data_IF_812869684772
#
_entry.id   IF_812869684772
#
_cell.length_a   1.000
_cell.length_b   1.000
_cell.length_c   1.000
_cell.angle_alpha   90.00
_cell.angle_beta   90.00
_cell.angle_gamma   90.00
#
_symmetry.space_group_name_H-M   'P 1'
#
loop_
_entity.id
_entity.type
_entity.pdbx_description
1 polymer ?
2 non-polymer ?
3 non-polymer ?
4 non-polymer ?
5 water ?
#
# COMPACT_ATOMS: atom_id res chain seq x y z
N UNK A 3 -7.01 -10.54 15.01
CA UNK A 3 -6.51 -9.15 15.29
C UNK A 3 -7.58 -8.11 15.05
N UNK A 4 -7.60 -7.04 15.84
CA UNK A 4 -8.71 -6.09 15.79
C UNK A 4 -8.37 -4.72 15.16
N UNK A 5 -9.06 -4.51 14.06
CA UNK A 5 -8.96 -3.36 13.24
C UNK A 5 -9.63 -2.16 13.96
N UNK A 6 -8.96 -1.02 13.92
CA UNK A 6 -9.51 0.24 14.47
C UNK A 6 -10.79 0.61 13.72
N UNK A 7 -11.93 0.79 14.42
CA UNK A 7 -13.13 1.18 13.68
C UNK A 7 -13.06 2.62 13.21
N UNK A 8 -13.57 2.88 12.01
CA UNK A 8 -13.58 4.23 11.45
C UNK A 8 -14.80 4.37 10.56
N UNK A 9 -15.26 5.62 10.35
CA UNK A 9 -16.22 5.83 9.27
C UNK A 9 -15.67 5.41 7.92
N UNK A 10 -16.58 5.08 7.02
CA UNK A 10 -16.23 4.76 5.65
C UNK A 10 -16.12 6.03 4.81
N UNK A 11 -15.01 6.16 4.11
CA UNK A 11 -14.83 7.21 3.13
C UNK A 11 -14.74 6.57 1.77
N UNK A 12 -15.65 6.92 0.87
CA UNK A 12 -15.54 6.41 -0.50
C UNK A 12 -14.59 7.29 -1.31
N UNK A 13 -13.61 6.66 -1.92
CA UNK A 13 -12.76 7.30 -2.88
C UNK A 13 -13.18 6.75 -4.24
N UNK A 14 -13.95 7.52 -5.01
CA UNK A 14 -14.66 6.94 -6.16
C UNK A 14 -15.48 5.76 -5.65
N UNK A 15 -15.33 4.60 -6.29
CA UNK A 15 -16.08 3.41 -5.90
C UNK A 15 -15.40 2.59 -4.80
N UNK A 16 -14.22 3.01 -4.34
CA UNK A 16 -13.42 2.23 -3.39
C UNK A 16 -13.67 2.72 -1.97
N UNK A 17 -14.25 1.86 -1.10
CA UNK A 17 -14.47 2.31 0.26
C UNK A 17 -13.22 2.09 1.09
N UNK A 18 -12.89 3.07 1.92
CA UNK A 18 -11.79 2.87 2.85
C UNK A 18 -12.26 3.17 4.26
N UNK A 19 -11.73 2.39 5.19
CA UNK A 19 -12.10 2.53 6.55
C UNK A 19 -12.12 1.20 7.24
N UNK A 20 -12.43 1.21 8.52
CA UNK A 20 -12.30 0.00 9.38
C UNK A 20 -13.12 -1.22 8.98
N UNK A 21 -14.20 -1.01 8.24
CA UNK A 21 -15.02 -2.09 7.76
C UNK A 21 -14.58 -2.68 6.40
N UNK A 22 -13.50 -2.16 5.83
CA UNK A 22 -13.12 -2.48 4.46
C UNK A 22 -11.68 -2.96 4.34
N UNK A 23 -11.39 -3.72 3.27
CA UNK A 23 -10.00 -4.14 3.05
C UNK A 23 -9.07 -2.93 3.00
N UNK A 24 -7.88 -3.09 3.56
CA UNK A 24 -6.86 -2.02 3.48
C UNK A 24 -6.45 -1.86 2.02
N UNK A 25 -6.64 -0.66 1.49
CA UNK A 25 -6.43 -0.38 0.07
C UNK A 25 -5.02 -0.04 -0.28
N UNK A 26 -4.57 -0.58 -1.39
CA UNK A 26 -3.25 -0.26 -1.92
C UNK A 26 -3.33 0.92 -2.86
N UNK A 27 -2.45 1.89 -2.70
CA UNK A 27 -2.38 2.98 -3.64
C UNK A 27 -0.96 3.26 -4.08
N UNK A 28 -0.85 4.13 -5.06
CA UNK A 28 0.42 4.50 -5.63
C UNK A 28 0.29 5.89 -6.21
N UNK A 29 1.36 6.37 -6.82
CA UNK A 29 1.36 7.69 -7.42
C UNK A 29 2.15 7.63 -8.70
N UNK A 30 1.68 8.35 -9.72
CA UNK A 30 2.39 8.46 -10.97
C UNK A 30 3.68 9.31 -10.85
N UNK A 31 4.60 9.09 -11.79
CA UNK A 31 5.79 9.97 -11.90
C UNK A 31 6.01 10.58 -13.28
N UNK A 32 4.97 10.52 -14.10
CA UNK A 32 4.95 11.19 -15.38
C UNK A 32 4.49 12.65 -15.18
N UNK A 33 4.94 13.56 -16.06
CA UNK A 33 4.35 14.89 -16.04
C UNK A 33 2.83 14.81 -16.30
N UNK A 34 2.02 15.32 -15.39
CA UNK A 34 0.58 15.23 -15.54
C UNK A 34 0.07 15.87 -16.86
N UNK A 35 0.72 16.94 -17.31
CA UNK A 35 0.36 17.58 -18.54
C UNK A 35 0.46 16.63 -19.74
N UNK A 36 1.31 15.61 -19.64
CA UNK A 36 1.44 14.60 -20.71
C UNK A 36 0.32 13.57 -20.56
N UNK A 37 -0.77 13.81 -21.28
CA UNK A 37 -1.98 12.98 -21.14
C UNK A 37 -1.75 11.51 -21.51
N UNK A 38 -1.02 11.27 -22.58
CA UNK A 38 -0.82 9.91 -23.06
C UNK A 38 0.05 9.15 -22.06
N UNK A 39 1.16 9.77 -21.62
CA UNK A 39 2.06 9.10 -20.69
C UNK A 39 1.37 8.84 -19.33
N UNK A 40 0.62 9.82 -18.83
CA UNK A 40 0.02 9.70 -17.53
C UNK A 40 -1.13 8.68 -17.53
N UNK A 41 -1.98 8.76 -18.55
CA UNK A 41 -3.05 7.77 -18.69
C UNK A 41 -2.49 6.35 -18.71
N UNK A 42 -1.43 6.13 -19.51
CA UNK A 42 -0.82 4.80 -19.63
C UNK A 42 -0.28 4.34 -18.28
N UNK A 43 0.33 5.26 -17.50
CA UNK A 43 0.93 4.84 -16.25
C UNK A 43 -0.17 4.59 -15.22
N UNK A 44 -1.24 5.38 -15.22
CA UNK A 44 -2.36 5.12 -14.32
C UNK A 44 -2.91 3.69 -14.55
N UNK A 45 -3.10 3.34 -15.83
CA UNK A 45 -3.57 2.02 -16.21
C UNK A 45 -2.60 0.92 -15.80
N UNK A 46 -1.30 1.15 -15.99
CA UNK A 46 -0.26 0.19 -15.60
C UNK A 46 -0.31 -0.06 -14.09
N UNK A 47 -0.42 1.02 -13.32
CA UNK A 47 -0.42 0.89 -11.88
C UNK A 47 -1.68 0.18 -11.39
N UNK A 48 -2.82 0.56 -11.96
CA UNK A 48 -4.10 -0.08 -11.64
C UNK A 48 -4.06 -1.57 -11.95
N UNK A 49 -3.55 -1.93 -13.12
CA UNK A 49 -3.48 -3.34 -13.51
C UNK A 49 -2.55 -4.14 -12.60
N UNK A 50 -1.53 -3.50 -12.03
CA UNK A 50 -0.62 -4.14 -11.08
C UNK A 50 -1.23 -4.34 -9.70
N UNK A 51 -2.35 -3.66 -9.45
CA UNK A 51 -3.06 -3.77 -8.17
C UNK A 51 -3.24 -2.50 -7.38
N UNK A 52 -2.89 -1.34 -7.97
CA UNK A 52 -3.18 -0.04 -7.33
C UNK A 52 -4.68 0.26 -7.41
N UNK A 53 -5.37 0.15 -6.29
CA UNK A 53 -6.81 0.34 -6.21
C UNK A 53 -7.20 1.83 -6.32
N UNK A 54 -6.30 2.70 -5.89
CA UNK A 54 -6.42 4.19 -5.98
C UNK A 54 -5.10 4.69 -6.63
N UNK A 55 -5.14 5.70 -7.51
CA UNK A 55 -3.91 6.25 -8.04
C UNK A 55 -3.91 7.77 -7.84
N UNK A 56 -2.81 8.29 -7.31
CA UNK A 56 -2.58 9.70 -7.11
C UNK A 56 -1.74 10.29 -8.23
N UNK A 57 -2.03 11.54 -8.62
CA UNK A 57 -1.21 12.26 -9.56
C UNK A 57 -1.02 13.71 -9.12
N UNK A 58 0.17 14.26 -9.36
CA UNK A 58 0.41 15.63 -8.94
C UNK A 58 -0.40 16.57 -9.85
N UNK A 59 -1.03 17.57 -9.24
CA UNK A 59 -1.69 18.61 -10.01
C UNK A 59 -1.03 19.91 -9.60
N UNK A 60 0.13 20.18 -10.25
CA UNK A 60 1.09 21.18 -9.76
C UNK A 60 1.00 22.58 -10.37
N UNK A 61 0.40 22.64 -11.56
CA UNK A 61 0.31 23.87 -12.34
C UNK A 61 -0.89 23.83 -13.27
N UNK A 62 -1.07 24.92 -14.02
CA UNK A 62 -2.25 25.09 -14.82
C UNK A 62 -2.31 24.04 -15.93
N UNK A 63 -1.16 23.72 -16.53
CA UNK A 63 -1.15 22.74 -17.61
C UNK A 63 -1.49 21.34 -17.09
N UNK A 64 -1.05 21.02 -15.87
CA UNK A 64 -1.48 19.77 -15.23
C UNK A 64 -2.99 19.74 -15.02
N UNK A 65 -3.51 20.82 -14.45
CA UNK A 65 -4.92 20.91 -14.17
C UNK A 65 -5.76 20.72 -15.44
N UNK A 66 -5.33 21.34 -16.55
CA UNK A 66 -6.06 21.24 -17.81
C UNK A 66 -6.05 19.81 -18.39
N UNK A 67 -5.03 19.02 -18.05
CA UNK A 67 -4.92 17.62 -18.52
C UNK A 67 -5.82 16.63 -17.78
N UNK A 68 -6.17 16.92 -16.54
CA UNK A 68 -6.82 15.92 -15.66
C UNK A 68 -8.16 15.44 -16.24
N UNK A 69 -9.03 16.36 -16.75
CA UNK A 69 -10.31 15.88 -17.29
C UNK A 69 -10.14 14.92 -18.46
N UNK A 70 -9.16 15.17 -19.31
CA UNK A 70 -8.92 14.28 -20.43
C UNK A 70 -8.38 12.94 -19.97
N UNK A 71 -7.50 12.93 -18.99
CA UNK A 71 -6.98 11.66 -18.46
C UNK A 71 -8.16 10.85 -17.89
N UNK A 72 -9.02 11.50 -17.08
CA UNK A 72 -10.18 10.78 -16.53
C UNK A 72 -11.12 10.24 -17.62
N UNK A 73 -11.36 11.04 -18.65
CA UNK A 73 -12.23 10.65 -19.76
C UNK A 73 -11.69 9.40 -20.45
N UNK A 74 -10.38 9.38 -20.67
CA UNK A 74 -9.78 8.24 -21.32
C UNK A 74 -9.86 6.98 -20.49
N UNK A 75 -9.67 7.13 -19.18
CA UNK A 75 -9.78 5.99 -18.26
C UNK A 75 -11.18 5.39 -18.31
N UNK A 76 -12.18 6.25 -18.21
CA UNK A 76 -13.55 5.81 -18.21
C UNK A 76 -13.96 5.15 -19.54
N UNK A 77 -13.38 5.60 -20.66
CA UNK A 77 -13.66 5.03 -21.96
C UNK A 77 -13.24 3.57 -22.05
N UNK A 78 -12.27 3.15 -21.24
CA UNK A 78 -11.98 1.73 -21.19
C UNK A 78 -12.47 1.00 -19.98
N UNK A 79 -13.47 1.59 -19.32
CA UNK A 79 -14.06 0.96 -18.15
C UNK A 79 -13.12 0.91 -16.95
N UNK A 80 -12.05 1.72 -16.93
CA UNK A 80 -11.13 1.71 -15.80
C UNK A 80 -11.62 2.73 -14.79
N UNK A 81 -12.32 2.22 -13.77
CA UNK A 81 -12.95 3.08 -12.75
C UNK A 81 -12.03 3.40 -11.58
N UNK A 82 -10.73 3.41 -11.84
CA UNK A 82 -9.74 3.65 -10.84
C UNK A 82 -9.85 5.11 -10.35
N UNK A 83 -10.03 5.29 -9.05
CA UNK A 83 -10.12 6.68 -8.59
C UNK A 83 -8.80 7.41 -8.64
N UNK A 84 -8.88 8.69 -8.96
CA UNK A 84 -7.75 9.59 -9.01
C UNK A 84 -7.77 10.59 -7.85
N UNK A 85 -6.62 10.69 -7.21
CA UNK A 85 -6.36 11.64 -6.14
C UNK A 85 -5.44 12.71 -6.71
N UNK A 86 -5.85 13.97 -6.58
CA UNK A 86 -4.98 15.05 -6.98
C UNK A 86 -4.11 15.55 -5.86
N UNK A 87 -2.81 15.70 -6.12
CA UNK A 87 -1.87 16.10 -5.07
C UNK A 87 -1.60 17.61 -5.26
N UNK A 88 -1.99 18.42 -4.28
CA UNK A 88 -1.91 19.88 -4.42
C UNK A 88 -0.92 20.45 -3.41
N UNK A 89 -0.08 21.39 -3.85
CA UNK A 89 0.84 22.15 -2.99
C UNK A 89 0.94 23.57 -3.48
N UNK A 90 0.92 24.51 -2.54
CA UNK A 90 1.13 25.96 -2.76
C UNK A 90 0.01 26.69 -3.47
N UNK A 91 -0.49 26.13 -4.57
CA UNK A 91 -1.46 26.82 -5.40
C UNK A 91 -2.74 26.02 -5.61
N UNK A 92 -3.02 25.07 -4.72
CA UNK A 92 -4.19 24.19 -4.86
C UNK A 92 -5.50 24.96 -4.92
N UNK A 93 -5.63 25.97 -4.06
CA UNK A 93 -6.81 26.81 -4.05
C UNK A 93 -7.03 27.54 -5.41
N UNK A 94 -5.97 28.01 -6.04
CA UNK A 94 -6.05 28.71 -7.32
C UNK A 94 -6.46 27.74 -8.42
N UNK A 95 -5.86 26.54 -8.42
CA UNK A 95 -6.13 25.57 -9.49
C UNK A 95 -7.55 25.01 -9.43
N UNK A 96 -8.00 24.67 -8.23
CA UNK A 96 -9.35 24.17 -8.01
C UNK A 96 -10.40 25.24 -8.36
N UNK A 97 -10.12 26.52 -8.04
CA UNK A 97 -11.01 27.64 -8.38
C UNK A 97 -11.06 27.86 -9.89
N UNK A 98 -9.88 27.87 -10.54
CA UNK A 98 -9.79 28.25 -11.96
C UNK A 98 -10.21 27.15 -12.93
N UNK A 99 -10.08 25.89 -12.49
CA UNK A 99 -10.33 24.72 -13.35
C UNK A 99 -11.38 23.77 -12.75
N UNK A 100 -12.65 24.21 -12.74
CA UNK A 100 -13.71 23.40 -12.11
C UNK A 100 -13.87 22.01 -12.73
N UNK A 101 -13.52 21.85 -14.01
CA UNK A 101 -13.64 20.53 -14.65
C UNK A 101 -12.59 19.55 -14.12
N UNK A 102 -11.41 20.07 -13.75
CA UNK A 102 -10.42 19.26 -13.06
C UNK A 102 -10.93 18.89 -11.67
N UNK A 103 -11.48 19.87 -10.95
CA UNK A 103 -11.99 19.59 -9.61
C UNK A 103 -13.07 18.49 -9.62
N UNK A 104 -13.93 18.54 -10.62
CA UNK A 104 -15.00 17.55 -10.75
C UNK A 104 -14.48 16.19 -11.25
N UNK A 105 -13.40 16.17 -12.04
CA UNK A 105 -12.86 14.91 -12.58
C UNK A 105 -12.10 14.09 -11.55
N UNK A 106 -11.45 14.77 -10.61
CA UNK A 106 -10.76 14.09 -9.51
C UNK A 106 -11.76 13.41 -8.60
N UNK A 107 -11.33 12.31 -7.97
CA UNK A 107 -12.15 11.59 -7.02
C UNK A 107 -11.82 11.97 -5.56
N UNK A 108 -10.69 12.65 -5.35
CA UNK A 108 -10.25 13.06 -4.03
C UNK A 108 -9.18 14.12 -4.18
N UNK A 109 -9.16 15.05 -3.22
CA UNK A 109 -8.15 16.09 -3.15
C UNK A 109 -7.22 15.79 -1.97
N UNK A 110 -5.92 15.86 -2.22
CA UNK A 110 -4.93 15.86 -1.13
C UNK A 110 -4.47 17.30 -0.87
N UNK A 111 -4.62 17.70 0.40
CA UNK A 111 -4.13 18.99 0.96
C UNK A 111 -2.96 18.71 1.90
N UNK A 112 -1.94 19.59 1.90
CA UNK A 112 -0.85 19.48 2.84
C UNK A 112 -0.88 20.74 3.69
N UNK A 113 -1.13 20.58 5.01
CA UNK A 113 -1.23 21.79 5.84
C UNK A 113 0.06 22.64 5.95
N UNK A 114 1.17 22.09 5.50
CA UNK A 114 2.43 22.80 5.44
C UNK A 114 2.76 23.44 4.10
N UNK A 115 1.91 23.24 3.10
CA UNK A 115 2.14 23.85 1.78
C UNK A 115 0.93 24.68 1.35
N UNK A 116 0.34 25.38 2.29
CA UNK A 116 -0.85 26.19 2.00
C UNK A 116 -0.48 27.66 1.75
N UNK A 117 0.72 28.07 2.13
CA UNK A 117 1.12 29.50 2.13
C UNK A 117 1.57 29.94 3.52
N UNK A 118 1.90 31.21 3.69
CA UNK A 118 2.48 31.67 4.97
C UNK A 118 1.50 32.47 5.85
N UNK A 119 1.67 32.31 7.15
CA UNK A 119 0.81 32.97 8.16
C UNK A 119 -0.69 32.99 7.88
N UNK A 120 -1.19 34.16 7.50
CA UNK A 120 -2.63 34.42 7.45
C UNK A 120 -3.24 33.82 6.16
N UNK A 121 -2.42 33.76 5.12
CA UNK A 121 -2.88 33.19 3.85
C UNK A 121 -3.29 31.71 4.03
N UNK A 122 -2.63 31.00 4.92
CA UNK A 122 -2.87 29.57 5.15
C UNK A 122 -4.34 29.23 5.38
N UNK A 123 -4.92 29.86 6.42
CA UNK A 123 -6.30 29.55 6.81
C UNK A 123 -7.28 29.79 5.67
N UNK A 124 -7.09 30.89 4.93
CA UNK A 124 -7.95 31.21 3.80
C UNK A 124 -7.83 30.19 2.66
N UNK A 125 -6.61 29.77 2.34
CA UNK A 125 -6.39 28.81 1.25
C UNK A 125 -6.98 27.45 1.63
N UNK A 126 -6.77 27.04 2.88
CA UNK A 126 -7.38 25.83 3.41
C UNK A 126 -8.89 25.85 3.26
N UNK A 127 -9.51 26.91 3.78
CA UNK A 127 -10.98 27.05 3.73
C UNK A 127 -11.52 26.96 2.31
N UNK A 128 -10.82 27.58 1.36
CA UNK A 128 -11.25 27.56 -0.04
C UNK A 128 -11.24 26.15 -0.66
N UNK A 129 -10.18 25.39 -0.40
CA UNK A 129 -10.08 24.03 -0.91
C UNK A 129 -11.15 23.14 -0.27
N UNK A 130 -11.38 23.32 1.03
CA UNK A 130 -12.43 22.56 1.74
C UNK A 130 -13.84 22.93 1.21
N UNK A 131 -14.11 24.24 1.03
CA UNK A 131 -15.34 24.71 0.41
C UNK A 131 -15.60 24.05 -0.96
N UNK A 132 -14.58 24.01 -1.83
CA UNK A 132 -14.71 23.36 -3.13
C UNK A 132 -15.03 21.86 -3.00
N UNK A 133 -14.32 21.17 -2.12
CA UNK A 133 -14.61 19.76 -1.84
C UNK A 133 -16.04 19.57 -1.37
N UNK A 134 -16.50 20.40 -0.44
CA UNK A 134 -17.88 20.31 0.06
C UNK A 134 -18.89 20.57 -1.06
N UNK A 135 -18.64 21.59 -1.87
CA UNK A 135 -19.54 21.92 -3.01
C UNK A 135 -19.69 20.75 -3.97
N UNK A 136 -18.59 20.02 -4.19
CA UNK A 136 -18.55 18.96 -5.18
C UNK A 136 -18.73 17.54 -4.60
N UNK A 137 -18.85 17.47 -3.29
CA UNK A 137 -19.03 16.21 -2.59
C UNK A 137 -17.79 15.34 -2.64
N UNK A 138 -16.62 15.96 -2.76
CA UNK A 138 -15.37 15.22 -2.78
C UNK A 138 -14.75 14.99 -1.41
N UNK A 139 -14.15 13.81 -1.25
CA UNK A 139 -13.34 13.54 -0.06
C UNK A 139 -11.97 14.21 -0.15
N UNK A 140 -11.34 14.38 1.00
CA UNK A 140 -10.08 15.07 1.13
C UNK A 140 -9.14 14.25 2.01
N UNK A 141 -7.87 14.19 1.64
CA UNK A 141 -6.85 13.73 2.56
C UNK A 141 -6.12 14.96 3.04
N UNK A 142 -6.08 15.11 4.34
CA UNK A 142 -5.22 16.06 4.94
C UNK A 142 -3.94 15.32 5.27
N UNK A 143 -2.90 15.64 4.52
CA UNK A 143 -1.69 14.88 4.59
C UNK A 143 -0.51 15.72 4.99
N UNK A 144 -0.08 15.54 6.21
CA UNK A 144 1.10 16.19 6.72
C UNK A 144 2.36 15.34 6.43
N UNK A 145 3.47 16.02 6.23
CA UNK A 145 4.74 15.36 6.00
C UNK A 145 5.82 16.18 6.72
N UNK A 146 6.72 15.50 7.39
CA UNK A 146 7.73 16.20 8.15
C UNK A 146 8.71 17.00 7.27
N UNK A 147 8.69 16.73 5.98
CA UNK A 147 9.49 17.47 5.04
C UNK A 147 8.92 18.84 4.68
N UNK A 148 7.70 19.10 5.08
CA UNK A 148 7.01 20.34 4.78
C UNK A 148 6.16 20.74 6.01
N UNK A 149 6.78 20.79 7.17
CA UNK A 149 6.07 21.07 8.41
C UNK A 149 5.83 22.59 8.54
N UNK A 150 4.60 22.98 8.85
CA UNK A 150 4.22 24.37 9.18
C UNK A 150 5.18 24.98 10.22
N UNK A 151 6.01 25.97 9.83
CA UNK A 151 7.00 26.52 10.80
C UNK A 151 6.41 27.25 12.01
N UNK A 152 5.23 27.85 11.85
CA UNK A 152 4.57 28.59 12.94
C UNK A 152 4.10 27.63 14.02
N UNK A 153 3.58 26.49 13.58
CA UNK A 153 3.17 25.45 14.50
C UNK A 153 4.37 24.87 15.25
N UNK A 154 5.49 24.69 14.54
CA UNK A 154 6.70 24.15 15.13
C UNK A 154 7.20 25.09 16.24
N UNK A 155 7.18 26.39 15.95
CA UNK A 155 7.65 27.35 16.94
C UNK A 155 6.71 27.35 18.16
N UNK A 156 5.39 27.24 17.92
CA UNK A 156 4.44 27.16 19.04
C UNK A 156 4.76 25.98 19.96
N UNK A 157 5.04 24.84 19.39
CA UNK A 157 5.29 23.64 20.19
C UNK A 157 6.69 23.61 20.79
N UNK A 158 7.63 24.27 20.13
CA UNK A 158 8.96 24.41 20.71
C UNK A 158 8.88 25.27 21.98
N UNK A 159 8.02 26.29 21.99
CA UNK A 159 7.87 27.16 23.17
C UNK A 159 7.14 26.43 24.31
N UNK A 160 6.09 25.68 23.97
CA UNK A 160 5.41 24.84 24.97
C UNK A 160 6.40 23.89 25.60
N UNK A 161 7.23 23.27 24.77
CA UNK A 161 8.21 22.33 25.26
C UNK A 161 9.25 22.94 26.20
N UNK A 162 9.69 24.15 25.85
CA UNK A 162 10.64 24.89 26.67
C UNK A 162 10.12 25.25 28.06
N UNK A 163 8.80 25.32 28.22
CA UNK A 163 8.18 25.56 29.52
C UNK A 163 8.03 24.30 30.38
N UNK A 164 8.28 23.12 29.82
CA UNK A 164 8.09 21.88 30.57
C UNK A 164 9.16 21.73 31.62
N UNK A 165 8.83 21.11 32.77
CA UNK A 165 9.86 20.86 33.78
C UNK A 165 11.03 20.02 33.25
N UNK A 166 10.75 19.07 32.36
CA UNK A 166 11.79 18.33 31.64
C UNK A 166 11.50 18.42 30.13
N UNK A 167 12.07 19.41 29.45
CA UNK A 167 11.79 19.51 28.03
C UNK A 167 12.26 18.28 27.24
N UNK A 168 11.48 17.91 26.23
CA UNK A 168 11.83 16.84 25.30
C UNK A 168 12.84 17.32 24.29
N UNK A 169 13.39 16.39 23.52
CA UNK A 169 14.35 16.74 22.51
C UNK A 169 13.66 17.46 21.36
N UNK A 170 14.46 18.16 20.57
CA UNK A 170 13.99 18.88 19.40
C UNK A 170 13.33 17.92 18.42
N UNK A 171 13.90 16.72 18.30
CA UNK A 171 13.35 15.69 17.40
C UNK A 171 11.92 15.31 17.84
N UNK A 172 11.76 15.07 19.12
CA UNK A 172 10.47 14.72 19.69
C UNK A 172 9.44 15.83 19.47
N UNK A 173 9.86 17.10 19.64
CA UNK A 173 8.97 18.23 19.37
C UNK A 173 8.52 18.28 17.91
N UNK A 174 9.43 18.01 17.00
CA UNK A 174 9.03 17.95 15.58
C UNK A 174 7.91 16.92 15.38
N UNK A 175 8.01 15.74 15.98
CA UNK A 175 6.99 14.72 15.86
C UNK A 175 5.66 15.18 16.47
N UNK A 176 5.74 15.86 17.61
CA UNK A 176 4.54 16.46 18.22
C UNK A 176 3.85 17.44 17.29
N UNK A 177 4.66 18.27 16.65
CA UNK A 177 4.16 19.29 15.75
C UNK A 177 3.51 18.71 14.51
N UNK A 178 4.11 17.64 13.99
CA UNK A 178 3.56 16.96 12.82
C UNK A 178 2.15 16.42 13.13
N UNK A 179 2.00 15.77 14.27
CA UNK A 179 0.70 15.24 14.70
C UNK A 179 -0.28 16.39 14.87
N UNK A 180 0.19 17.42 15.57
CA UNK A 180 -0.69 18.57 15.85
C UNK A 180 -1.18 19.27 14.57
N UNK A 181 -0.31 19.36 13.57
CA UNK A 181 -0.66 19.92 12.29
C UNK A 181 -1.84 19.18 11.67
N UNK A 182 -1.74 17.85 11.61
CA UNK A 182 -2.80 17.01 11.04
C UNK A 182 -4.09 17.08 11.86
N UNK A 183 -3.96 16.98 13.20
CA UNK A 183 -5.14 16.99 14.06
C UNK A 183 -5.87 18.34 14.00
N UNK A 184 -5.13 19.44 14.06
CA UNK A 184 -5.76 20.79 13.98
C UNK A 184 -6.49 21.00 12.68
N UNK A 185 -5.87 20.56 11.59
CA UNK A 185 -6.51 20.72 10.29
C UNK A 185 -7.74 19.85 10.14
N UNK A 186 -7.64 18.61 10.64
CA UNK A 186 -8.81 17.71 10.72
C UNK A 186 -9.99 18.36 11.43
N UNK A 187 -9.72 18.88 12.63
CA UNK A 187 -10.74 19.52 13.43
C UNK A 187 -11.33 20.78 12.73
N UNK A 188 -10.47 21.55 12.08
CA UNK A 188 -10.92 22.72 11.32
C UNK A 188 -11.89 22.34 10.20
N UNK A 189 -11.54 21.30 9.47
CA UNK A 189 -12.34 20.85 8.34
C UNK A 189 -13.69 20.34 8.80
N UNK A 190 -13.70 19.57 9.88
CA UNK A 190 -14.97 19.15 10.49
C UNK A 190 -15.84 20.32 10.93
N UNK A 191 -15.20 21.31 11.53
CA UNK A 191 -15.93 22.47 12.00
C UNK A 191 -16.54 23.30 10.86
N UNK A 192 -15.88 23.28 9.70
CA UNK A 192 -16.40 23.93 8.49
C UNK A 192 -17.55 23.16 7.86
N UNK A 193 -17.78 21.92 8.29
CA UNK A 193 -18.89 21.13 7.81
C UNK A 193 -18.55 20.00 6.85
N UNK A 194 -17.26 19.75 6.64
CA UNK A 194 -16.87 18.62 5.79
C UNK A 194 -17.23 17.35 6.54
N UNK A 195 -17.80 16.36 5.87
CA UNK A 195 -18.28 15.19 6.65
C UNK A 195 -17.17 14.27 7.13
N UNK A 196 -17.43 13.49 8.18
CA UNK A 196 -16.54 12.41 8.61
C UNK A 196 -16.41 11.34 7.55
N UNK A 197 -17.38 11.25 6.65
CA UNK A 197 -17.27 10.32 5.52
C UNK A 197 -16.50 10.91 4.34
N UNK A 198 -15.83 12.04 4.56
CA UNK A 198 -15.11 12.74 3.51
C UNK A 198 -13.68 13.14 3.90
N UNK A 199 -13.17 12.60 5.00
CA UNK A 199 -11.85 13.00 5.52
C UNK A 199 -10.96 11.80 5.87
N UNK A 200 -9.78 11.79 5.26
CA UNK A 200 -8.72 10.82 5.48
C UNK A 200 -7.51 11.63 5.99
N UNK A 201 -6.72 11.07 6.90
CA UNK A 201 -5.53 11.73 7.43
C UNK A 201 -4.26 10.92 7.22
N UNK A 202 -3.15 11.62 7.00
CA UNK A 202 -1.80 11.03 7.06
C UNK A 202 -0.85 12.05 7.74
N UNK A 203 0.25 11.53 8.27
CA UNK A 203 1.28 12.36 8.91
C UNK A 203 2.57 11.57 8.81
N UNK A 204 3.27 11.76 7.72
CA UNK A 204 4.36 10.88 7.36
C UNK A 204 5.75 11.43 7.76
N UNK A 205 6.59 10.49 8.17
CA UNK A 205 7.99 10.72 8.48
C UNK A 205 8.81 9.64 7.81
N UNK A 206 10.13 9.83 7.76
CA UNK A 206 11.00 8.96 6.96
C UNK A 206 11.79 7.95 7.82
N UNK A 207 11.56 7.95 9.12
CA UNK A 207 12.11 6.90 10.04
C UNK A 207 11.05 6.02 10.67
N UNK A 208 11.24 4.72 10.58
CA UNK A 208 10.27 3.72 11.02
C UNK A 208 9.82 3.88 12.46
N UNK A 209 10.73 4.01 13.40
CA UNK A 209 10.27 4.06 14.80
C UNK A 209 9.45 5.33 15.06
N UNK A 210 9.81 6.41 14.39
CA UNK A 210 9.09 7.67 14.52
C UNK A 210 7.69 7.57 13.90
N UNK A 211 7.58 6.85 12.79
CA UNK A 211 6.28 6.69 12.14
C UNK A 211 5.31 5.95 13.07
N UNK A 212 5.83 4.94 13.78
CA UNK A 212 4.99 4.18 14.68
C UNK A 212 4.44 5.11 15.78
N UNK A 213 5.30 5.91 16.36
CA UNK A 213 4.81 6.88 17.39
C UNK A 213 3.78 7.82 16.84
N UNK A 214 4.05 8.43 15.71
CA UNK A 214 3.12 9.39 15.09
C UNK A 214 1.73 8.78 14.83
N UNK A 215 1.66 7.59 14.24
CA UNK A 215 0.38 7.03 13.87
C UNK A 215 -0.37 6.52 15.07
N UNK A 216 0.34 6.07 16.11
CA UNK A 216 -0.35 5.72 17.35
C UNK A 216 -1.04 6.95 17.92
N UNK A 217 -0.38 8.11 17.85
CA UNK A 217 -0.98 9.37 18.33
C UNK A 217 -2.18 9.80 17.47
N UNK A 218 -2.03 9.78 16.15
CA UNK A 218 -3.14 10.06 15.21
C UNK A 218 -4.35 9.15 15.42
N UNK A 219 -4.10 7.87 15.65
CA UNK A 219 -5.16 6.90 15.81
C UNK A 219 -5.93 7.17 17.08
N UNK A 220 -5.22 7.63 18.11
CA UNK A 220 -5.84 7.92 19.41
C UNK A 220 -6.66 9.21 19.37
N UNK A 221 -6.10 10.23 18.73
CA UNK A 221 -6.65 11.56 18.80
C UNK A 221 -7.74 11.89 17.77
N UNK A 222 -7.87 11.02 16.77
CA UNK A 222 -8.84 11.20 15.71
C UNK A 222 -9.65 9.94 15.46
N UNK A 223 -10.75 10.12 14.74
CA UNK A 223 -11.60 9.02 14.32
C UNK A 223 -11.45 8.66 12.83
N UNK A 224 -10.64 9.41 12.10
CA UNK A 224 -10.58 9.28 10.65
C UNK A 224 -9.87 8.01 10.20
N UNK A 225 -10.25 7.51 9.01
CA UNK A 225 -9.38 6.55 8.35
C UNK A 225 -8.02 7.17 8.10
N UNK A 226 -7.01 6.32 8.17
CA UNK A 226 -5.61 6.74 8.08
C UNK A 226 -4.94 6.15 6.85
N UNK A 227 -4.28 7.05 6.14
CA UNK A 227 -3.42 6.73 5.01
C UNK A 227 -2.01 6.62 5.60
N UNK A 228 -1.44 5.41 5.54
CA UNK A 228 -0.17 5.10 6.16
C UNK A 228 0.91 4.91 5.14
N UNK A 229 2.05 5.54 5.40
CA UNK A 229 3.24 5.31 4.61
C UNK A 229 4.47 5.89 5.25
N UNK A 230 5.60 5.23 5.02
CA UNK A 230 6.90 5.74 5.37
C UNK A 230 7.40 6.59 4.21
N UNK A 231 7.43 7.90 4.41
CA UNK A 231 7.78 8.78 3.32
C UNK A 231 9.29 8.71 3.06
N UNK A 232 9.63 8.90 1.79
CA UNK A 232 11.02 9.03 1.32
C UNK A 232 11.86 7.79 1.75
N UNK A 233 11.34 6.59 1.53
CA UNK A 233 11.95 5.36 2.01
C UNK A 233 13.22 5.04 1.24
N UNK A 234 13.34 5.54 0.04
CA UNK A 234 14.58 5.41 -0.67
C UNK A 234 14.60 4.27 -1.68
N UNK A 235 15.81 3.92 -2.10
CA UNK A 235 16.01 3.04 -3.24
C UNK A 235 16.31 1.61 -2.82
N UNK A 236 16.01 0.67 -3.71
CA UNK A 236 16.43 -0.74 -3.56
C UNK A 236 15.96 -1.44 -2.31
N UNK A 237 16.79 -2.36 -1.84
CA UNK A 237 16.47 -3.18 -0.69
C UNK A 237 16.19 -2.34 0.56
N UNK A 238 16.94 -1.27 0.71
CA UNK A 238 16.78 -0.39 1.85
C UNK A 238 15.35 0.13 1.91
N UNK A 239 14.85 0.62 0.77
CA UNK A 239 13.51 1.22 0.71
C UNK A 239 12.46 0.19 1.03
N UNK A 240 12.63 -1.01 0.47
CA UNK A 240 11.68 -2.11 0.68
C UNK A 240 11.63 -2.50 2.17
N UNK A 241 12.80 -2.75 2.76
CA UNK A 241 12.86 -3.19 4.15
C UNK A 241 12.33 -2.14 5.09
N UNK A 242 12.73 -0.90 4.89
CA UNK A 242 12.32 0.20 5.78
C UNK A 242 10.80 0.34 5.76
N UNK A 243 10.22 0.26 4.56
CA UNK A 243 8.77 0.39 4.40
C UNK A 243 8.03 -0.72 5.15
N UNK A 244 8.46 -1.97 4.97
CA UNK A 244 7.83 -3.10 5.62
C UNK A 244 8.02 -3.00 7.14
N UNK A 245 9.21 -2.63 7.58
CA UNK A 245 9.48 -2.53 8.99
C UNK A 245 8.66 -1.46 9.70
N UNK A 246 8.41 -0.37 8.99
CA UNK A 246 7.66 0.74 9.55
C UNK A 246 6.18 0.44 9.63
N UNK A 247 5.65 -0.24 8.63
CA UNK A 247 4.21 -0.41 8.55
C UNK A 247 3.72 -1.56 9.40
N UNK A 248 4.51 -2.60 9.52
CA UNK A 248 4.06 -3.81 10.16
C UNK A 248 3.59 -3.64 11.59
N UNK A 249 4.34 -2.88 12.42
CA UNK A 249 3.88 -2.80 13.82
C UNK A 249 2.52 -2.13 13.92
N UNK A 250 2.29 -1.15 13.07
CA UNK A 250 1.03 -0.42 13.05
C UNK A 250 -0.12 -1.27 12.49
N UNK A 251 0.11 -1.91 11.34
CA UNK A 251 -0.91 -2.78 10.75
C UNK A 251 -1.27 -3.94 11.68
N UNK A 252 -0.30 -4.51 12.38
CA UNK A 252 -0.60 -5.58 13.30
C UNK A 252 -1.45 -5.14 14.46
N UNK A 253 -1.34 -3.85 14.83
CA UNK A 253 -2.11 -3.23 15.90
C UNK A 253 -3.47 -2.75 15.44
N UNK A 254 -3.80 -2.92 14.15
CA UNK A 254 -5.09 -2.49 13.65
C UNK A 254 -5.18 -1.06 13.13
N UNK A 255 -4.05 -0.38 13.00
CA UNK A 255 -3.98 0.99 12.54
C UNK A 255 -3.59 1.06 11.05
N UNK A 256 -4.41 1.76 10.26
CA UNK A 256 -4.17 1.97 8.85
C UNK A 256 -5.28 1.42 7.97
N UNK A 257 -5.75 2.24 7.04
CA UNK A 257 -6.86 1.93 6.14
C UNK A 257 -6.51 1.93 4.67
N UNK A 258 -5.40 2.56 4.32
CA UNK A 258 -4.86 2.53 2.97
C UNK A 258 -3.35 2.74 3.14
N UNK A 259 -2.57 2.15 2.24
CA UNK A 259 -1.11 2.28 2.30
C UNK A 259 -0.55 2.65 0.95
N UNK A 260 0.56 3.38 1.00
CA UNK A 260 1.38 3.66 -0.16
C UNK A 260 2.85 3.43 0.26
N UNK A 261 3.59 2.76 -0.62
CA UNK A 261 5.01 2.50 -0.39
C UNK A 261 5.81 3.49 -1.24
N UNK A 262 6.64 4.29 -0.57
CA UNK A 262 7.37 5.43 -1.16
C UNK A 262 8.83 5.05 -1.55
N UNK A 263 8.95 4.29 -2.63
CA UNK A 263 10.24 3.81 -3.15
C UNK A 263 10.73 4.73 -4.22
N UNK A 264 12.04 4.94 -4.22
CA UNK A 264 12.70 5.63 -5.32
C UNK A 264 13.05 4.57 -6.37
N UNK A 265 12.44 4.65 -7.58
CA UNK A 265 12.87 3.65 -8.57
C UNK A 265 14.30 3.90 -9.01
N UNK A 266 15.04 2.81 -9.21
CA UNK A 266 16.33 2.92 -9.89
C UNK A 266 16.06 3.37 -11.33
N UNK A 267 17.05 4.01 -11.96
CA UNK A 267 16.87 4.37 -13.36
C UNK A 267 16.41 3.15 -14.16
N UNK A 268 15.30 3.30 -14.88
CA UNK A 268 14.74 2.21 -15.67
C UNK A 268 13.94 1.14 -14.94
N UNK A 269 13.84 1.21 -13.61
CA UNK A 269 12.99 0.30 -12.81
C UNK A 269 11.52 0.73 -12.91
N UNK A 270 10.58 -0.23 -13.10
CA UNK A 270 9.16 0.19 -13.25
C UNK A 270 8.53 0.81 -12.03
N UNK A 271 7.63 1.77 -12.24
CA UNK A 271 6.92 2.39 -11.15
C UNK A 271 6.00 1.42 -10.38
N UNK A 272 5.64 0.29 -11.00
CA UNK A 272 4.80 -0.74 -10.39
C UNK A 272 5.47 -1.49 -9.24
N UNK A 273 6.79 -1.38 -9.10
CA UNK A 273 7.43 -2.06 -7.98
C UNK A 273 6.82 -1.68 -6.62
N UNK A 274 6.49 -0.41 -6.42
CA UNK A 274 5.96 -0.01 -5.13
C UNK A 274 4.61 -0.67 -4.84
N UNK A 275 3.84 -0.97 -5.88
CA UNK A 275 2.52 -1.65 -5.71
C UNK A 275 2.73 -3.10 -5.27
N UNK A 276 3.72 -3.75 -5.88
CA UNK A 276 4.10 -5.12 -5.54
C UNK A 276 4.53 -5.19 -4.09
N UNK A 277 5.32 -4.23 -3.63
CA UNK A 277 5.79 -4.24 -2.25
C UNK A 277 4.63 -4.00 -1.27
N UNK A 278 3.75 -3.05 -1.58
CA UNK A 278 2.57 -2.80 -0.74
C UNK A 278 1.73 -4.06 -0.60
N UNK A 279 1.53 -4.77 -1.72
CA UNK A 279 0.72 -6.00 -1.67
C UNK A 279 1.39 -7.07 -0.79
N UNK A 280 2.72 -7.15 -0.90
CA UNK A 280 3.49 -8.16 -0.16
C UNK A 280 3.43 -7.87 1.34
N UNK A 281 3.40 -6.59 1.71
CA UNK A 281 3.33 -6.24 3.15
C UNK A 281 2.01 -6.72 3.70
N UNK A 282 0.94 -6.36 3.01
CA UNK A 282 -0.39 -6.76 3.49
C UNK A 282 -0.60 -8.27 3.54
N UNK A 283 -0.10 -8.94 2.52
CA UNK A 283 -0.24 -10.38 2.47
C UNK A 283 0.65 -11.08 3.51
N UNK A 284 1.85 -10.55 3.73
CA UNK A 284 2.73 -11.13 4.77
C UNK A 284 2.07 -11.12 6.16
N UNK A 285 1.24 -10.11 6.40
CA UNK A 285 0.62 -9.91 7.71
C UNK A 285 -0.77 -10.53 7.79
N UNK A 286 -1.16 -11.25 6.73
CA UNK A 286 -2.45 -11.93 6.69
C UNK A 286 -3.66 -11.01 6.58
N UNK A 287 -3.46 -9.81 6.05
CA UNK A 287 -4.52 -8.80 6.03
C UNK A 287 -5.26 -8.79 4.71
N UNK A 288 -4.58 -9.22 3.65
CA UNK A 288 -5.20 -9.33 2.33
C UNK A 288 -4.52 -10.51 1.64
N UNK A 289 -5.20 -11.05 0.65
CA UNK A 289 -4.62 -12.09 -0.19
C UNK A 289 -4.73 -11.65 -1.63
N UNK A 290 -3.59 -11.53 -2.29
CA UNK A 290 -3.50 -11.13 -3.68
C UNK A 290 -3.15 -12.23 -4.64
N UNK A 291 -2.32 -13.16 -4.20
CA UNK A 291 -1.83 -14.19 -5.10
C UNK A 291 -1.29 -15.33 -4.27
N UNK A 292 -1.32 -16.57 -4.81
CA UNK A 292 -0.67 -17.68 -4.15
C UNK A 292 0.75 -17.35 -3.73
N UNK A 293 1.21 -17.95 -2.65
CA UNK A 293 2.59 -17.74 -2.21
C UNK A 293 3.34 -19.04 -2.00
N UNK A 294 4.64 -19.00 -2.25
CA UNK A 294 5.51 -20.14 -1.99
C UNK A 294 6.34 -19.89 -0.74
N UNK A 295 6.25 -20.85 0.16
CA UNK A 295 7.08 -20.97 1.35
C UNK A 295 8.19 -21.96 1.00
N UNK A 296 9.44 -21.53 1.21
CA UNK A 296 10.59 -22.37 0.92
C UNK A 296 11.69 -22.12 1.90
N UNK A 297 12.43 -23.17 2.24
CA UNK A 297 13.57 -23.02 3.14
C UNK A 297 14.72 -22.30 2.45
N UNK A 298 15.70 -21.84 3.23
CA UNK A 298 16.85 -21.20 2.58
C UNK A 298 17.79 -22.13 1.82
N UNK A 299 17.67 -23.43 2.11
CA UNK A 299 18.63 -24.42 1.67
C UNK A 299 19.83 -24.34 2.59
N UNK A 300 20.54 -25.45 2.74
CA UNK A 300 21.77 -25.47 3.54
C UNK A 300 22.63 -26.57 3.00
N UNK A 301 23.70 -26.92 3.72
CA UNK A 301 24.52 -28.05 3.33
C UNK A 301 23.86 -29.41 3.30
N UNK A 302 22.62 -29.53 3.78
CA UNK A 302 21.85 -30.78 3.64
C UNK A 302 21.19 -30.94 2.26
N UNK A 303 21.09 -29.83 1.53
CA UNK A 303 20.41 -29.74 0.29
C UNK A 303 21.29 -30.35 -0.79
N UNK A 304 20.67 -31.15 -1.63
CA UNK A 304 21.37 -32.15 -2.45
C UNK A 304 22.03 -31.52 -3.66
N UNK A 305 21.32 -30.63 -4.33
CA UNK A 305 21.87 -29.95 -5.49
C UNK A 305 21.24 -28.55 -5.65
N UNK A 306 21.59 -27.89 -6.77
CA UNK A 306 20.94 -26.63 -7.22
C UNK A 306 19.47 -26.83 -7.65
N UNK A 307 19.05 -28.09 -7.75
CA UNK A 307 17.64 -28.40 -8.11
C UNK A 307 16.66 -27.75 -7.17
N UNK A 308 16.98 -27.70 -5.88
CA UNK A 308 16.05 -27.11 -4.92
C UNK A 308 15.74 -25.65 -5.27
N UNK A 309 16.76 -24.83 -5.45
CA UNK A 309 16.55 -23.42 -5.79
C UNK A 309 15.86 -23.29 -7.11
N UNK A 310 16.23 -24.13 -8.08
CA UNK A 310 15.57 -24.13 -9.38
C UNK A 310 14.09 -24.48 -9.28
N UNK A 311 13.78 -25.50 -8.48
CA UNK A 311 12.40 -25.94 -8.31
C UNK A 311 11.56 -24.86 -7.64
N UNK A 312 12.09 -24.27 -6.57
CA UNK A 312 11.34 -23.21 -5.89
C UNK A 312 11.02 -22.07 -6.85
N UNK A 313 12.04 -21.69 -7.62
CA UNK A 313 11.86 -20.62 -8.60
C UNK A 313 10.84 -20.98 -9.67
N UNK A 314 10.91 -22.21 -10.17
CA UNK A 314 9.96 -22.63 -11.20
C UNK A 314 8.51 -22.67 -10.72
N UNK A 315 8.30 -23.13 -9.49
CA UNK A 315 6.96 -23.17 -8.91
C UNK A 315 6.43 -21.75 -8.77
N UNK A 316 7.25 -20.84 -8.25
CA UNK A 316 6.81 -19.46 -8.13
C UNK A 316 6.44 -18.88 -9.51
N UNK A 317 7.29 -19.12 -10.51
CA UNK A 317 7.04 -18.62 -11.85
C UNK A 317 5.74 -19.16 -12.46
N UNK A 318 5.50 -20.46 -12.30
CA UNK A 318 4.29 -21.09 -12.83
C UNK A 318 3.04 -20.52 -12.18
N UNK A 319 3.07 -20.39 -10.85
CA UNK A 319 1.94 -19.81 -10.11
C UNK A 319 1.59 -18.40 -10.61
N UNK A 320 2.62 -17.59 -10.91
CA UNK A 320 2.41 -16.24 -11.46
C UNK A 320 1.76 -16.33 -12.85
N UNK A 321 2.24 -17.26 -13.68
CA UNK A 321 1.66 -17.44 -15.03
C UNK A 321 0.18 -17.88 -15.00
N UNK A 322 -0.17 -18.75 -14.05
CA UNK A 322 -1.54 -19.30 -13.95
C UNK A 322 -2.56 -18.34 -13.31
N UNK A 323 -2.07 -17.37 -12.53
CA UNK A 323 -2.97 -16.54 -11.70
C UNK A 323 -4.12 -15.83 -12.45
N UNK A 324 -3.85 -15.16 -13.57
CA UNK A 324 -4.94 -14.49 -14.28
C UNK A 324 -6.11 -15.44 -14.55
N UNK A 325 -5.82 -16.62 -15.07
CA UNK A 325 -6.84 -17.62 -15.35
C UNK A 325 -7.47 -18.14 -14.08
N UNK A 326 -6.64 -18.49 -13.11
CA UNK A 326 -7.15 -19.05 -11.86
C UNK A 326 -8.08 -18.11 -11.09
N UNK A 327 -7.72 -16.84 -11.06
CA UNK A 327 -8.49 -15.79 -10.42
C UNK A 327 -9.92 -15.74 -10.99
N UNK A 328 -10.04 -15.97 -12.30
CA UNK A 328 -11.33 -16.03 -12.99
C UNK A 328 -12.16 -17.30 -12.66
N UNK A 329 -11.50 -18.46 -12.64
CA UNK A 329 -12.21 -19.75 -12.50
C UNK A 329 -12.42 -20.25 -11.09
N UNK A 330 -11.49 -19.91 -10.19
CA UNK A 330 -11.38 -20.55 -8.87
C UNK A 330 -11.39 -19.54 -7.73
N UNK A 331 -12.59 -19.09 -7.34
CA UNK A 331 -12.72 -18.10 -6.28
C UNK A 331 -12.00 -18.52 -5.01
N UNK A 332 -11.19 -17.60 -4.47
CA UNK A 332 -10.49 -17.83 -3.22
C UNK A 332 -9.06 -18.31 -3.41
N UNK A 333 -8.65 -18.59 -4.65
CA UNK A 333 -7.32 -19.14 -4.94
C UNK A 333 -6.17 -18.23 -4.50
N UNK A 334 -6.45 -16.94 -4.32
CA UNK A 334 -5.47 -15.99 -3.85
C UNK A 334 -4.87 -16.41 -2.47
N UNK A 335 -5.60 -17.24 -1.73
CA UNK A 335 -5.15 -17.75 -0.42
C UNK A 335 -4.23 -18.97 -0.48
N UNK A 336 -4.00 -19.51 -1.67
CA UNK A 336 -3.20 -20.72 -1.81
C UNK A 336 -1.80 -20.55 -1.22
N UNK A 337 -1.39 -21.51 -0.39
CA UNK A 337 -0.05 -21.57 0.18
C UNK A 337 0.61 -22.85 -0.36
N UNK A 338 1.75 -22.73 -1.04
CA UNK A 338 2.49 -23.88 -1.57
C UNK A 338 3.86 -23.91 -0.88
N UNK A 339 4.31 -25.09 -0.48
CA UNK A 339 5.68 -25.20 0.10
C UNK A 339 6.59 -25.98 -0.83
N UNK A 340 7.86 -25.58 -0.88
CA UNK A 340 8.91 -26.30 -1.58
C UNK A 340 10.09 -26.30 -0.62
N UNK A 341 10.48 -27.49 -0.16
CA UNK A 341 11.43 -27.64 0.94
C UNK A 341 12.59 -28.53 0.58
N UNK A 342 13.73 -28.27 1.22
CA UNK A 342 15.00 -28.87 0.80
C UNK A 342 15.40 -30.20 1.37
N UNK A 343 14.89 -30.57 2.55
CA UNK A 343 15.21 -31.87 3.15
C UNK A 343 14.18 -32.24 4.21
N UNK A 344 14.37 -33.42 4.80
CA UNK A 344 13.42 -34.03 5.73
C UNK A 344 13.34 -33.29 7.06
N UNK A 345 14.32 -32.44 7.38
CA UNK A 345 14.31 -31.81 8.72
C UNK A 345 13.01 -31.03 8.94
N UNK A 346 12.75 -30.08 8.07
CA UNK A 346 11.52 -29.32 8.11
C UNK A 346 10.56 -29.55 6.92
N UNK A 347 10.98 -30.34 5.96
CA UNK A 347 10.20 -30.48 4.74
C UNK A 347 8.77 -30.97 4.92
N UNK A 348 8.58 -32.16 5.54
CA UNK A 348 7.22 -32.70 5.75
C UNK A 348 6.38 -31.78 6.60
N UNK A 349 6.94 -31.29 7.70
CA UNK A 349 6.18 -30.48 8.65
C UNK A 349 5.71 -29.19 8.01
N UNK A 350 6.62 -28.48 7.34
CA UNK A 350 6.22 -27.23 6.68
C UNK A 350 5.20 -27.51 5.56
N UNK A 351 5.43 -28.62 4.82
CA UNK A 351 4.52 -29.00 3.73
C UNK A 351 3.11 -29.28 4.24
N UNK A 352 3.01 -29.88 5.43
CA UNK A 352 1.71 -30.17 6.03
C UNK A 352 1.00 -28.91 6.56
N UNK A 353 1.75 -27.81 6.77
CA UNK A 353 1.13 -26.52 7.11
C UNK A 353 0.63 -25.74 5.89
N UNK A 354 1.19 -26.01 4.71
CA UNK A 354 0.71 -25.44 3.49
C UNK A 354 -0.58 -26.14 2.99
N UNK A 355 -1.20 -25.60 1.95
CA UNK A 355 -2.27 -26.32 1.28
C UNK A 355 -1.71 -27.57 0.58
N UNK A 356 -0.58 -27.36 -0.08
CA UNK A 356 0.14 -28.41 -0.77
C UNK A 356 1.64 -28.09 -0.75
N UNK A 357 2.45 -29.11 -0.56
CA UNK A 357 3.91 -28.92 -0.56
C UNK A 357 4.70 -30.17 -0.84
N UNK A 358 5.91 -29.95 -1.29
CA UNK A 358 6.84 -31.03 -1.62
C UNK A 358 8.08 -30.90 -0.75
N UNK A 359 8.54 -32.05 -0.25
CA UNK A 359 9.80 -32.16 0.54
C UNK A 359 10.83 -32.96 -0.27
N UNK A 360 11.86 -32.27 -0.76
CA UNK A 360 12.90 -32.94 -1.51
C UNK A 360 13.74 -33.76 -0.60
N UNK A 361 14.40 -34.78 -1.19
CA UNK A 361 15.35 -35.52 -0.43
C UNK A 361 16.69 -34.75 -0.39
N UNK A 362 17.16 -34.59 0.83
CA UNK A 362 18.46 -34.04 1.11
C UNK A 362 19.50 -35.11 1.36
N UNK A 363 20.61 -34.68 1.94
CA UNK A 363 21.76 -35.56 2.15
C UNK A 363 21.37 -36.74 3.01
N UNK A 364 21.75 -37.92 2.55
CA UNK A 364 21.59 -39.13 3.34
C UNK A 364 20.26 -39.82 3.17
N UNK A 365 19.38 -39.23 2.38
CA UNK A 365 18.01 -39.71 2.22
C UNK A 365 17.86 -40.52 0.92
N UNK A 366 16.86 -41.39 0.88
CA UNK A 366 16.53 -42.08 -0.40
C UNK A 366 16.06 -41.02 -1.40
N UNK A 367 16.32 -41.21 -2.71
CA UNK A 367 15.95 -40.20 -3.71
C UNK A 367 14.46 -40.26 -4.08
N UNK A 368 13.65 -39.82 -3.14
CA UNK A 368 12.20 -39.69 -3.30
C UNK A 368 11.70 -38.46 -2.57
N UNK A 369 10.61 -37.90 -3.08
CA UNK A 369 10.12 -36.60 -2.63
C UNK A 369 8.64 -36.71 -2.29
N UNK A 370 8.32 -36.82 -1.01
CA UNK A 370 6.90 -36.86 -0.64
C UNK A 370 6.20 -35.53 -0.88
N UNK A 371 4.94 -35.62 -1.27
CA UNK A 371 4.08 -34.46 -1.50
C UNK A 371 2.92 -34.58 -0.52
N UNK A 372 2.61 -33.48 0.17
CA UNK A 372 1.54 -33.44 1.13
C UNK A 372 0.50 -32.47 0.65
N UNK A 373 -0.76 -32.74 0.96
CA UNK A 373 -1.84 -31.80 0.67
C UNK A 373 -2.86 -31.89 1.81
N UNK A 374 -3.41 -30.74 2.22
CA UNK A 374 -4.33 -30.65 3.37
C UNK A 374 -3.82 -31.43 4.59
N UNK A 375 -2.52 -31.34 4.80
CA UNK A 375 -1.89 -31.86 6.00
C UNK A 375 -1.58 -33.34 6.00
N UNK A 376 -1.78 -34.01 4.86
CA UNK A 376 -1.46 -35.44 4.80
C UNK A 376 -0.79 -35.87 3.50
N UNK A 377 -0.14 -37.03 3.54
CA UNK A 377 0.56 -37.52 2.39
C UNK A 377 -0.38 -37.69 1.19
N UNK A 378 0.03 -37.11 0.05
CA UNK A 378 -0.71 -37.19 -1.20
C UNK A 378 -0.06 -38.21 -2.16
N UNK A 379 1.25 -38.09 -2.34
CA UNK A 379 1.99 -39.05 -3.12
C UNK A 379 3.48 -38.91 -2.82
N UNK A 380 4.27 -39.71 -3.51
CA UNK A 380 5.72 -39.66 -3.41
C UNK A 380 6.27 -39.68 -4.81
N UNK A 381 7.05 -38.66 -5.11
CA UNK A 381 7.63 -38.47 -6.43
C UNK A 381 9.08 -38.92 -6.50
N UNK A 382 9.48 -39.39 -7.69
CA UNK A 382 10.84 -39.88 -7.93
C UNK A 382 11.24 -39.67 -9.38
N UNK A 383 12.55 -39.63 -9.61
CA UNK A 383 13.11 -39.61 -10.96
C UNK A 383 13.16 -38.22 -11.58
N UNK A 384 13.20 -38.20 -12.92
CA UNK A 384 13.14 -36.97 -13.69
C UNK A 384 11.71 -36.44 -13.68
N UNK A 385 11.54 -35.21 -14.12
CA UNK A 385 10.21 -34.61 -14.16
C UNK A 385 9.47 -34.42 -12.84
N UNK A 386 10.16 -34.49 -11.69
CA UNK A 386 9.57 -34.08 -10.40
C UNK A 386 8.85 -32.74 -10.51
N UNK A 387 9.50 -31.78 -11.15
CA UNK A 387 8.95 -30.42 -11.26
C UNK A 387 7.62 -30.40 -11.99
N UNK A 388 7.57 -31.02 -13.17
CA UNK A 388 6.34 -31.02 -13.96
C UNK A 388 5.24 -31.84 -13.26
N UNK A 389 5.61 -32.96 -12.62
CA UNK A 389 4.64 -33.75 -11.81
C UNK A 389 4.05 -32.92 -10.67
N UNK A 390 4.91 -32.28 -9.90
CA UNK A 390 4.42 -31.46 -8.78
C UNK A 390 3.47 -30.33 -9.25
N UNK A 391 3.83 -29.66 -10.33
CA UNK A 391 2.99 -28.57 -10.82
C UNK A 391 1.62 -29.07 -11.32
N UNK A 392 1.57 -30.29 -11.85
CA UNK A 392 0.30 -30.90 -12.20
C UNK A 392 -0.53 -31.16 -10.96
N UNK A 393 0.13 -31.63 -9.90
CA UNK A 393 -0.55 -31.93 -8.65
C UNK A 393 -1.12 -30.63 -8.03
N UNK A 394 -0.37 -29.54 -8.15
CA UNK A 394 -0.83 -28.23 -7.65
C UNK A 394 -2.06 -27.75 -8.44
N UNK A 395 -1.99 -27.87 -9.78
CA UNK A 395 -3.14 -27.56 -10.60
C UNK A 395 -4.38 -28.39 -10.21
N UNK A 396 -4.19 -29.70 -10.05
CA UNK A 396 -5.27 -30.61 -9.65
C UNK A 396 -5.84 -30.18 -8.32
N UNK A 397 -4.96 -29.85 -7.39
CA UNK A 397 -5.38 -29.40 -6.05
C UNK A 397 -6.28 -28.15 -6.10
N UNK A 398 -5.83 -27.15 -6.86
CA UNK A 398 -6.54 -25.88 -7.01
C UNK A 398 -7.95 -26.11 -7.57
N UNK A 399 -8.05 -26.96 -8.62
CA UNK A 399 -9.34 -27.26 -9.25
C UNK A 399 -10.34 -27.83 -8.27
N UNK A 400 -9.88 -28.66 -7.34
CA UNK A 400 -10.78 -29.29 -6.36
C UNK A 400 -11.03 -28.35 -5.17
N UNK A 401 -9.97 -27.83 -4.58
CA UNK A 401 -10.09 -26.99 -3.38
C UNK A 401 -10.83 -25.68 -3.61
N UNK A 402 -10.55 -25.02 -4.73
CA UNK A 402 -11.13 -23.69 -5.01
C UNK A 402 -12.19 -23.69 -6.10
N UNK A 403 -12.74 -24.87 -6.39
CA UNK A 403 -13.92 -25.02 -7.25
C UNK A 403 -15.03 -24.06 -6.82
N UNK A 404 -15.76 -23.48 -7.79
CA UNK A 404 -16.89 -22.61 -7.42
C UNK A 404 -18.03 -23.35 -6.71
X LIG B 1 17.10 -23.78 11.36
X LIG B 1 16.13 -22.95 12.08
X LIG B 1 16.90 -22.07 12.98
X LIG B 1 15.09 -23.79 12.74
X LIG B 1 15.38 -22.12 10.98
X LIG B 1 16.03 -21.35 9.75
X LIG B 1 14.92 -20.71 9.03
X LIG B 1 17.06 -20.41 10.25
X LIG B 1 16.75 -22.45 8.83
X LIG B 1 15.87 -23.45 8.30
X LIG B 1 16.04 -24.85 8.82
X LIG B 1 17.05 -25.40 9.73
X LIG B 1 16.82 -26.41 10.81
X LIG B 1 15.58 -26.27 11.55
X LIG B 1 18.31 -24.91 9.20
X LIG B 1 15.46 -25.89 8.13
X LIG C 1 18.51 -27.14 5.34
X LIG C 1 16.35 -26.67 6.67
X LIG C 1 16.66 -28.92 5.39
X LIG C 1 16.15 -26.70 4.17
X LIG C 1 14.77 -27.79 5.53
X LIG C 1 17.66 -28.18 3.55
X LIG C 1 17.41 -25.25 5.34
X LIG C 1 17.77 -28.22 7.16
X LIG D 1 11.07 28.71 19.12
X LIG D 1 11.32 28.32 20.45
X LIG D 1 11.54 30.14 18.91
X LIG D 1 11.52 30.41 17.50
X LIG D 1 10.64 31.16 19.63
X LIG D 1 9.27 31.10 19.23
X LIG E 1 2.86 -9.16 -4.80
X LIG E 1 2.70 -8.48 -6.04
X LIG E 1 1.47 -9.62 -4.38
X LIG E 1 0.86 -10.30 -5.48
X LIG E 1 1.45 -10.48 -3.09
X LIG E 1 0.89 -11.77 -3.31
#
# INVERSE_FOLDING_TARGET
MEGMRRPTPTVYVGRVPIGGAHPIAVQSMTNTPTRDVEATTAQVLELHRAGSEIVRLTVNDEEAAKAVPEIKRRLLAEGAEVPLVGDFHFNGHLLLRKYPKMAEALDKFRINPGTLGRGRHKDEHFAEMIRIAMDLGKPVRIGANWGSLDPALLTELMDRNARRPEPKSAHEVVLEALVESAVRAYEAALEMGLGEDKLVLSAKVSKARDLVWVYRELARRTQAPLHLGLTEAGMGVKGIVASAAALAPLLLEGIGDTIRVSLTPAPGEPRTKEVEVAQEILQALGLRAFAPEVTSCPGCGRTTSTFFQELAEEVSRRLKERLPEWRARYPGVEELKVAVMGCVVNGPGESKHAHIGISLPGAGEEPKAPVYADGKLLTILKGEGIAEEFLRLVEDYVKTRFAPKA
43Q O6 P1 O5 O4 O3 P O8 O7 O2 C4 C3 C1 C O C2 O1
SF4 FE1 FE2 FE3 FE4 S1 S2 S3 S4
GOL C1 O1 C2 O2 C3 O3
GOL C1 O1 C2 O2 C3 O3
#
